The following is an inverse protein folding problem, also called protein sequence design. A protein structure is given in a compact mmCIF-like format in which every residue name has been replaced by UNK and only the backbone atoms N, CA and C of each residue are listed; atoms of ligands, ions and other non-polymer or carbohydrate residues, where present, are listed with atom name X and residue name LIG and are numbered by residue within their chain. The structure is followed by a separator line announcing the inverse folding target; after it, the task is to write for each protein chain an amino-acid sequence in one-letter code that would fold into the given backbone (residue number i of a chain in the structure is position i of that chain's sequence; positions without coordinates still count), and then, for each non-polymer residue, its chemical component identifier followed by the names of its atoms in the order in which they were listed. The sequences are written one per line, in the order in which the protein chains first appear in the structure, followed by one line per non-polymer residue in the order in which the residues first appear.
data_IF_497488447920
#
_entry.id   IF_497488447920
#
_cell.length_a   1.000
_cell.length_b   1.000
_cell.length_c   1.000
_cell.angle_alpha   90.00
_cell.angle_beta   90.00
_cell.angle_gamma   90.00
#
_symmetry.space_group_name_H-M   'P 1'
#
loop_
_entity.id
_entity.type
_entity.pdbx_description
1 polymer ?
#
# COMPACT_ATOMS: atom_id res chain seq x y z
N UNK A 1 -1.77 14.06 9.61
CA UNK A 1 -1.43 12.34 8.85
C UNK A 1 -1.20 12.95 7.35
N UNK A 2 -0.06 12.32 6.92
CA UNK A 2 -0.29 12.52 5.77
C UNK A 2 -0.64 11.97 5.09
N UNK A 3 -1.59 12.25 3.47
CA UNK A 3 -2.48 11.23 3.12
C UNK A 3 -1.95 10.26 2.32
N UNK A 4 -1.99 9.00 2.14
CA UNK A 4 -1.56 7.92 0.78
C UNK A 4 -1.04 8.14 0.03
N UNK A 5 -1.69 9.40 -1.02
CA UNK A 5 -1.16 9.90 -1.72
C UNK A 5 0.05 10.91 -1.77
N UNK A 6 0.43 11.30 -0.23
CA UNK A 6 1.33 12.40 -0.56
C UNK A 6 2.54 11.53 -0.04
N UNK A 7 2.23 10.55 1.04
CA UNK A 7 3.85 9.35 0.37
C UNK A 7 3.85 8.42 -0.31
N UNK A 8 3.06 7.96 -1.47
CA UNK A 8 3.25 7.38 -2.29
C UNK A 8 4.18 8.26 -3.20
N UNK A 9 3.72 9.68 -3.19
CA UNK A 9 4.79 10.47 -4.41
C UNK A 9 6.25 11.08 -3.21
N UNK A 10 6.47 10.92 -1.64
CA UNK A 10 7.45 11.44 -1.19
C UNK A 10 8.41 10.81 -0.93
N UNK A 11 7.77 9.12 -0.42
CA UNK A 11 8.74 7.80 -0.67
C UNK A 11 8.68 6.92 -1.47
N UNK A 12 8.02 7.02 -2.52
CA UNK A 12 8.13 5.87 -3.22
C UNK A 12 8.68 6.45 -5.01
N UNK A 13 7.88 7.94 -5.11
CA UNK A 13 7.99 8.49 -6.27
C UNK A 13 7.07 8.38 -6.95
N UNK A 14 6.04 8.09 -6.74
CA UNK A 14 4.93 7.43 -7.90
C UNK A 14 3.93 8.80 -7.72
N UNK A 15 3.59 9.14 -8.87
CA UNK A 15 2.42 9.82 -9.36
C UNK A 15 1.20 9.38 -8.76
N UNK A 16 1.19 8.40 -9.22
CA UNK A 16 -0.74 7.36 -9.00
C UNK A 16 -0.05 5.86 -8.56
N UNK A 17 -1.51 5.42 -8.11
CA UNK A 17 -1.48 3.84 -8.10
C UNK A 17 -1.75 3.52 -9.39
N UNK A 18 -1.19 2.03 -9.86
CA UNK A 18 -1.92 1.28 -11.07
C UNK A 18 -3.11 0.73 -10.25
N UNK A 19 -3.45 0.24 -11.61
CA UNK A 19 -5.04 -0.58 -11.14
C UNK A 19 -5.02 -0.95 -9.87
N UNK A 20 -6.54 -0.75 -9.56
CA UNK A 20 -6.06 -2.04 -8.01
C UNK A 20 -5.82 -1.53 -7.03
N UNK A 21 -4.28 -1.06 -6.78
CA UNK A 21 -3.81 -1.18 -5.76
C UNK A 21 -4.14 0.03 -4.58
N UNK A 22 -4.81 1.30 -5.31
CA UNK A 22 -5.70 1.97 -4.62
C UNK A 22 -6.86 1.50 -4.07
N UNK A 23 -7.47 0.54 -3.83
CA UNK A 23 -8.29 -0.31 -3.22
C UNK A 23 -8.02 -1.09 -2.11
N UNK A 24 -6.59 -1.99 -2.72
CA UNK A 24 -5.93 -2.47 -1.70
C UNK A 24 -5.65 -1.59 -0.64
N UNK A 25 -4.71 -0.84 -0.62
CA UNK A 25 -4.33 -0.04 -0.11
C UNK A 25 -5.23 0.34 1.38
N UNK A 26 -6.37 1.09 0.36
CA UNK A 26 -7.14 1.39 1.49
C UNK A 26 -8.21 0.69 2.05
N UNK A 27 -8.20 -0.91 2.02
CA UNK A 27 -8.96 -1.80 2.81
C UNK A 27 -8.07 -2.18 3.93
N UNK A 28 -6.43 -2.32 3.44
CA UNK A 28 -5.34 -2.69 4.70
C UNK A 28 -5.62 -1.43 5.25
N UNK A 29 -5.64 -0.53 5.47
CA UNK A 29 -5.04 0.59 5.83
C UNK A 29 -6.64 0.68 7.15
N UNK A 30 -7.77 0.44 6.49
CA UNK A 30 -9.24 0.39 6.89
C UNK A 30 -9.01 -0.95 7.81
N UNK A 31 -7.87 -1.66 8.34
CA UNK A 31 -7.62 -2.90 8.60
C UNK A 31 -8.57 -4.16 8.55
N UNK A 32 -8.93 -4.21 7.15
CA UNK A 32 -9.52 -5.35 6.51
C UNK A 32 -8.70 -6.46 6.15
N UNK A 33 -9.06 -7.37 6.39
CA UNK A 33 -8.25 -8.91 6.14
C UNK A 33 -8.61 -8.53 4.09
N UNK A 34 -7.39 -8.49 3.22
CA UNK A 34 -7.78 -8.40 2.13
C UNK A 34 -7.29 -9.76 1.05
N UNK A 35 -7.41 -10.38 0.57
CA UNK A 35 -7.10 -11.23 -0.76
C UNK A 35 -6.68 -10.60 -2.27
N UNK A 36 -5.17 -10.18 -2.26
CA UNK A 36 -4.98 -9.03 -3.45
C UNK A 36 -4.15 -10.51 -4.32
N UNK A 37 -4.99 -10.63 -5.62
CA UNK A 37 -4.41 -11.35 -6.62
C UNK A 37 -3.81 -10.46 -7.62
N UNK A 38 -2.39 -10.47 -7.55
CA UNK A 38 -1.84 -9.35 -9.03
C UNK A 38 -0.29 -10.49 -9.48
N UNK A 39 -0.29 -9.51 -10.62
CA UNK A 39 0.72 -10.25 -11.88
C UNK A 39 2.03 -10.03 -11.05
N UNK A 40 3.28 -11.17 -11.75
CA UNK A 40 4.52 -10.36 -11.12
C UNK A 40 4.58 -9.22 -11.94
N UNK A 41 4.97 -8.54 -11.36
CA UNK A 41 5.80 -7.18 -11.65
C UNK A 41 4.74 -5.94 -11.30
N UNK A 42 3.32 -6.59 -10.73
CA UNK A 42 1.83 -5.98 -11.14
C UNK A 42 2.07 -4.33 -9.70
N UNK A 43 3.40 -4.90 -9.02
CA UNK A 43 3.20 -4.04 -7.71
C UNK A 43 2.82 -4.27 -6.45
N UNK A 44 2.82 -5.68 -6.23
CA UNK A 44 2.18 -6.38 -5.27
C UNK A 44 2.56 -5.54 -3.41
N UNK A 45 3.57 -5.31 -3.74
CA UNK A 45 4.62 -4.77 -2.35
C UNK A 45 4.18 -3.40 -1.66
N UNK A 46 3.79 -2.21 -2.88
CA UNK A 46 3.42 -1.42 -2.28
C UNK A 46 2.05 -1.95 -1.20
N UNK A 47 1.31 -2.29 -1.68
CA UNK A 47 0.47 -2.35 -1.30
C UNK A 47 -0.09 -2.40 0.21
N UNK A 48 1.05 -3.30 0.91
CA UNK A 48 1.32 -3.73 1.87
C UNK A 48 2.62 -2.49 2.93
N UNK A 49 3.41 -1.99 1.99
CA UNK A 49 4.27 -0.99 2.34
C UNK A 49 3.90 0.67 2.57
N UNK A 50 2.82 0.58 1.63
CA UNK A 50 2.30 2.45 1.98
C UNK A 50 2.16 2.71 3.50
N UNK A 51 1.12 1.57 3.61
CA UNK A 51 0.11 1.57 5.09
C UNK A 51 0.65 1.26 6.34
N UNK A 52 2.12 0.47 6.05
CA UNK A 52 2.92 0.19 7.17
C UNK A 52 3.46 1.65 7.52
N UNK A 53 4.07 2.53 6.73
CA UNK A 53 4.54 3.72 6.99
C UNK A 53 3.61 5.02 7.26
N UNK A 54 2.41 4.60 7.25
CA UNK A 54 0.95 5.74 7.08
C UNK A 54 0.71 5.76 8.53
N UNK A 55 0.68 4.22 9.55
CA UNK A 55 0.18 4.06 10.31
C UNK A 55 1.42 3.96 11.68
N UNK A 56 0.92 4.25 12.83
CA UNK A 56 1.76 4.14 13.85
C UNK A 56 1.74 2.15 13.74
N UNK A 57 3.09 1.90 14.77
CA UNK A 57 3.72 0.65 14.78
C UNK A 57 4.11 -0.30 13.99
N UNK A 58 3.90 -1.60 13.71
CA UNK A 58 4.88 -2.02 12.84
C UNK A 58 4.59 -3.56 12.19
N UNK A 59 4.52 -3.54 11.19
CA UNK A 59 3.82 -4.44 9.43
C UNK A 59 4.83 -5.24 9.45
N UNK A 60 4.81 -6.71 9.90
CA UNK A 60 5.13 -7.99 9.61
C UNK A 60 5.30 -8.45 8.44
N UNK A 61 5.85 -8.78 7.63
CA UNK A 61 6.31 -9.54 6.47
C UNK A 61 6.74 -10.86 6.29
N UNK A 62 5.97 -11.45 5.93
CA UNK A 62 6.54 -13.13 5.51
C UNK A 62 6.78 -13.47 4.49
N UNK A 63 7.78 -13.78 3.99
CA UNK A 63 8.19 -14.36 2.40
C UNK A 63 8.53 -15.29 1.83
#
# INVERSE_FOLDING_TARGET
MKSHTDLLKSVFGFDSYRPGQGEIVDAVAAGQNVLAIMPTGGGKSLCFQLPAIAQDGVTVVIS
#
